data_IF_757942856386
#
_entry.id   IF_757942856386
#
_cell.length_a   1.000
_cell.length_b   1.000
_cell.length_c   1.000
_cell.angle_alpha   90.00
_cell.angle_beta   90.00
_cell.angle_gamma   90.00
#
_symmetry.space_group_name_H-M   'P 1'
#
loop_
_entity.id
_entity.type
_entity.pdbx_description
1 polymer ?
#
# COMPACT_ATOMS: atom_id res chain seq x y z
N UNK A 1 -43.44 -10.54 -2.75
CA UNK A 1 -43.06 -9.38 -1.82
C UNK A 1 -41.73 -9.61 -1.33
N UNK A 2 -40.42 -9.51 -2.27
CA UNK A 2 -38.94 -9.41 -2.20
C UNK A 2 -38.81 -8.10 -1.24
N UNK A 3 -38.42 -8.21 -0.66
CA UNK A 3 -37.30 -7.22 0.65
C UNK A 3 -36.49 -7.05 0.01
N UNK A 4 -35.79 -6.05 -0.52
CA UNK A 4 -34.37 -4.92 -1.30
C UNK A 4 -34.20 -4.81 0.10
N UNK A 5 -32.64 -6.08 0.36
CA UNK A 5 -31.81 -4.98 1.24
C UNK A 5 -31.10 -3.80 0.85
N UNK A 6 -31.04 -3.15 1.89
CA UNK A 6 -30.39 -1.81 1.79
C UNK A 6 -28.55 -2.28 1.64
N UNK A 7 -27.89 -2.19 0.55
CA UNK A 7 -26.37 -2.21 0.19
C UNK A 7 -25.65 -1.54 1.58
N UNK A 8 -25.47 -2.04 2.96
CA UNK A 8 -24.37 -1.60 3.61
C UNK A 8 -23.09 -1.63 3.17
N UNK A 9 -21.93 -0.84 3.42
CA UNK A 9 -20.69 -0.64 3.44
C UNK A 9 -20.30 -0.38 2.16
N UNK A 10 -19.95 0.97 1.96
CA UNK A 10 -19.58 1.81 1.15
C UNK A 10 -18.42 2.81 1.76
N UNK A 11 -18.10 2.14 2.60
CA UNK A 11 -16.51 2.87 2.81
C UNK A 11 -15.78 1.98 2.55
N UNK A 12 -15.17 1.71 1.21
CA UNK A 12 -14.31 1.73 0.77
C UNK A 12 -12.80 2.10 1.29
N UNK A 13 -12.10 0.83 2.02
CA UNK A 13 -11.10 1.23 3.33
C UNK A 13 -9.73 1.53 2.39
N UNK A 14 -9.83 1.38 0.98
CA UNK A 14 -8.45 2.31 -0.05
C UNK A 14 -8.96 3.66 -0.62
N UNK A 15 -10.02 4.33 -0.01
CA UNK A 15 -10.32 5.90 -0.01
C UNK A 15 -10.12 6.27 1.40
N UNK A 16 -9.69 5.42 2.67
CA UNK A 16 -9.41 5.95 3.90
C UNK A 16 -7.91 6.14 3.94
N UNK A 17 -7.11 5.29 3.28
CA UNK A 17 -5.77 5.13 3.33
C UNK A 17 -5.18 6.43 2.24
N UNK A 18 -5.92 6.65 1.51
CA UNK A 18 -5.34 7.68 0.39
C UNK A 18 -5.86 9.48 1.03
N UNK A 19 -6.90 9.38 2.15
CA UNK A 19 -6.67 10.38 2.31
C UNK A 19 -6.61 10.86 3.82
N UNK A 20 -5.56 10.07 4.24
CA UNK A 20 -4.93 10.49 5.66
C UNK A 20 -3.76 10.37 6.04
N UNK A 21 -3.18 12.20 6.00
CA UNK A 21 -2.23 12.20 5.71
C UNK A 21 -1.08 11.67 7.02
N UNK A 22 -1.58 11.26 8.20
CA UNK A 22 -0.63 10.98 8.98
C UNK A 22 -0.24 9.89 8.65
N UNK A 23 -1.61 8.93 7.85
CA UNK A 23 -0.80 7.11 7.43
C UNK A 23 0.06 7.59 6.35
N UNK A 24 0.14 8.57 5.65
CA UNK A 24 0.66 8.83 4.11
C UNK A 24 2.63 9.39 5.18
N UNK A 25 2.15 9.66 5.97
CA UNK A 25 3.61 10.06 7.19
C UNK A 25 4.18 8.73 7.35
N UNK A 26 3.70 7.58 7.71
CA UNK A 26 4.33 6.60 8.11
C UNK A 26 5.20 5.58 6.76
N UNK A 27 4.34 5.64 5.87
CA UNK A 27 4.85 4.85 4.84
C UNK A 27 6.65 5.91 4.30
N UNK A 28 7.30 4.66 4.72
CA UNK A 28 8.85 5.19 4.44
C UNK A 28 9.17 4.05 3.50
N UNK A 29 10.38 4.61 3.01
CA UNK A 29 11.08 3.62 1.78
C UNK A 29 11.76 2.23 2.05
N UNK A 30 11.59 1.37 1.99
CA UNK A 30 11.76 0.06 2.58
C UNK A 30 13.41 -0.35 2.24
N UNK A 31 14.45 0.43 1.43
CA UNK A 31 15.36 0.27 0.97
C UNK A 31 15.87 0.92 1.33
N UNK A 32 16.07 1.98 1.82
CA UNK A 32 16.90 3.16 2.22
C UNK A 32 17.01 2.61 4.03
N UNK A 33 17.99 2.82 4.17
CA UNK A 33 18.21 2.75 5.80
C UNK A 33 17.78 3.68 6.65
N UNK A 34 17.51 4.86 6.29
CA UNK A 34 17.00 6.03 6.90
C UNK A 34 15.94 6.24 6.86
N UNK A 35 15.29 5.30 6.23
CA UNK A 35 13.44 5.28 6.28
C UNK A 35 13.07 6.21 5.85
N UNK A 36 13.13 7.36 5.18
CA UNK A 36 12.62 8.42 4.70
C UNK A 36 11.41 8.52 3.88
N UNK A 37 10.41 9.49 4.05
CA UNK A 37 9.33 9.01 3.83
C UNK A 37 8.94 9.61 2.22
N UNK A 38 7.54 8.69 2.04
CA UNK A 38 7.85 8.47 0.17
C UNK A 38 6.54 9.56 -0.02
N UNK A 39 7.17 10.04 -1.13
CA UNK A 39 6.19 11.27 -1.92
C UNK A 39 5.17 10.73 -3.03
N UNK A 40 3.57 10.68 -2.86
CA UNK A 40 2.86 10.28 -3.69
C UNK A 40 2.92 11.29 -4.96
N UNK A 41 3.00 10.43 -6.08
CA UNK A 41 3.05 11.21 -7.15
C UNK A 41 2.07 11.73 -7.55
N UNK A 42 1.98 12.86 -8.65
CA UNK A 42 0.44 13.40 -9.00
C UNK A 42 -0.30 12.78 -9.65
N UNK A 43 -0.12 11.99 -10.70
CA UNK A 43 -1.50 10.60 -10.83
C UNK A 43 -1.51 9.73 -9.85
N UNK A 44 -1.60 10.06 -8.45
CA UNK A 44 -1.54 9.17 -7.43
C UNK A 44 -1.49 7.95 -7.58
N UNK A 45 -0.97 6.88 -8.24
CA UNK A 45 -0.71 5.79 -8.61
C UNK A 45 0.19 5.02 -8.13
N UNK A 46 1.32 5.96 -7.53
CA UNK A 46 2.54 5.77 -7.21
C UNK A 46 3.42 6.70 -6.32
N UNK A 47 4.39 6.32 -5.62
CA UNK A 47 5.08 6.47 -4.55
C UNK A 47 6.72 6.72 -5.04
N UNK A 48 7.05 7.83 -5.15
CA UNK A 48 8.53 8.01 -5.10
C UNK A 48 9.31 8.57 -3.60
N UNK A 49 10.68 7.95 -3.67
CA UNK A 49 11.60 8.56 -2.92
C UNK A 49 12.78 9.39 -3.60
N UNK A 50 12.49 10.40 -2.71
CA UNK A 50 13.68 11.37 -3.10
C UNK A 50 15.06 10.92 -2.71
N UNK A 51 15.21 10.44 -1.73
CA UNK A 51 16.75 9.88 -1.28
C UNK A 51 17.51 8.77 -2.46
N UNK A 52 16.48 7.84 -2.75
CA UNK A 52 17.08 7.08 -3.60
C UNK A 52 16.23 6.76 -5.14
N UNK A 53 15.19 7.81 -5.51
CA UNK A 53 14.76 7.71 -6.80
C UNK A 53 13.82 6.54 -7.27
N UNK A 54 14.03 5.74 -6.17
CA UNK A 54 13.03 4.44 -6.79
C UNK A 54 11.25 4.90 -6.58
N UNK A 55 10.95 4.50 -7.67
CA UNK A 55 8.83 4.51 -7.69
C UNK A 55 8.78 3.04 -7.17
N UNK A 56 7.40 3.06 -6.66
CA UNK A 56 6.35 2.04 -6.03
C UNK A 56 5.47 2.14 -6.94
N UNK A 57 4.84 1.74 -7.73
CA UNK A 57 3.08 1.40 -8.16
C UNK A 57 2.47 1.25 -6.75
N UNK A 58 1.00 1.73 -7.02
CA UNK A 58 0.16 1.70 -6.54
C UNK A 58 -0.93 0.62 -6.86
N UNK A 59 -1.16 -0.61 -6.47
CA UNK A 59 -1.47 -1.68 -7.41
C UNK A 59 -3.44 -2.34 -6.25
N UNK A 60 -4.19 -2.26 -7.06
CA UNK A 60 -5.61 -2.69 -6.28
C UNK A 60 -5.93 -1.57 -4.78
N UNK A 61 -5.27 -0.66 -4.76
CA UNK A 61 -5.24 0.65 -3.90
C UNK A 61 -4.37 0.41 -2.65
N UNK A 62 -3.33 -0.24 -3.07
CA UNK A 62 -2.03 -0.51 -1.68
C UNK A 62 -1.10 -0.53 -2.67
N UNK A 63 0.15 0.22 -2.00
CA UNK A 63 1.34 0.05 -2.41
C UNK A 63 2.32 -0.76 -2.21
N UNK A 64 2.69 -1.04 -3.26
CA UNK A 64 3.59 -2.38 -3.78
C UNK A 64 5.48 -2.17 -3.43
N UNK A 65 5.08 -1.87 -2.08
CA UNK A 65 6.65 -1.72 -1.28
C UNK A 65 7.60 -3.14 -0.94
N UNK A 66 7.39 -3.95 -1.82
CA UNK A 66 8.34 -5.22 -1.90
C UNK A 66 9.67 -5.03 -2.31
N UNK A 67 10.56 -5.09 -0.96
CA UNK A 67 12.13 -4.94 -2.12
C UNK A 67 12.43 -6.48 -2.68
N UNK A 68 12.69 -6.32 -3.84
CA UNK A 68 13.05 -7.37 -4.90
C UNK A 68 13.66 -8.55 -4.61
N UNK A 69 13.11 -10.04 -3.93
CA UNK A 69 13.51 -11.35 -3.99
C UNK A 69 13.28 -11.38 -2.33
N UNK A 70 11.50 -12.50 -2.07
CA UNK A 70 11.32 -12.76 -0.93
C UNK A 70 10.80 -14.49 -1.20
N UNK A 71 11.88 -15.36 -1.19
CA UNK A 71 11.82 -16.98 -1.26
C UNK A 71 10.95 -17.35 -0.17
N UNK A 72 9.74 -17.26 -0.18
CA UNK A 72 8.89 -18.09 0.74
C UNK A 72 9.58 -19.91 1.00
N UNK A 73 10.40 -20.11 2.41
CA UNK A 73 10.16 -21.49 3.07
C UNK A 73 9.30 -22.36 2.69
N UNK A 74 9.70 -23.12 1.87
CA UNK A 74 8.45 -24.15 1.91
C UNK A 74 7.46 -24.65 3.42
N UNK A 75 6.76 -23.92 3.59
CA UNK A 75 5.44 -24.32 4.61
C UNK A 75 5.71 -26.04 5.32
N UNK A 76 6.91 -26.34 6.16
CA UNK A 76 7.41 -27.17 7.07
C UNK A 76 6.01 -27.84 7.40
N UNK A 77 5.16 -29.22 6.43
CA UNK A 77 4.61 -30.23 6.67
C UNK A 77 3.95 -30.35 8.26
N UNK A 78 3.34 -29.56 9.01
CA UNK A 78 2.38 -30.31 10.41
C UNK A 78 1.96 -31.27 9.50
N UNK A 79 2.24 -32.34 10.59
CA UNK A 79 1.94 -33.98 10.66
C UNK A 79 0.58 -34.47 10.24
#
# INVERSE_FOLDING_TARGET
MNAAQPSSSSADPSALIASDPEFLALLACPLCADRPPLRLADDRRSFSCDRCGRVYPITDGFPDLRPTEAEIAPAARES
#
